data_IF_453042466887
#
_entry.id   IF_453042466887
#
_cell.length_a   1.000
_cell.length_b   1.000
_cell.length_c   1.000
_cell.angle_alpha   90.00
_cell.angle_beta   90.00
_cell.angle_gamma   90.00
#
_symmetry.space_group_name_H-M   'P 1'
#
loop_
_entity.id
_entity.type
_entity.pdbx_description
1 polymer ?
#
# COMPACT_ATOMS: atom_id res chain seq x y z
N UNK A 1 -9.24 4.59 2.36
CA UNK A 1 -9.30 3.33 3.68
C UNK A 1 -9.06 2.36 2.08
N UNK A 2 -8.79 1.05 2.21
CA UNK A 2 -8.38 0.04 0.73
C UNK A 2 -9.83 -0.15 0.45
N UNK A 3 -10.88 -1.00 0.94
CA UNK A 3 -12.37 -0.32 -0.18
C UNK A 3 -13.12 1.16 -0.31
N UNK A 4 -12.89 2.05 0.57
CA UNK A 4 -13.73 3.21 -0.19
C UNK A 4 -12.66 3.80 -1.35
N UNK A 5 -11.16 3.33 -1.09
CA UNK A 5 -10.80 3.52 -2.70
C UNK A 5 -11.34 2.65 -3.75
N UNK A 6 -11.71 1.35 -3.65
CA UNK A 6 -12.09 0.40 -4.28
C UNK A 6 -13.61 0.98 -5.18
N UNK A 7 -14.20 1.25 -4.35
CA UNK A 7 -15.42 2.33 -4.39
C UNK A 7 -15.28 3.54 -5.38
N UNK A 8 -14.80 4.65 -4.29
CA UNK A 8 -13.90 5.62 -5.12
C UNK A 8 -13.83 5.65 -6.99
N UNK A 9 -12.79 4.50 -6.98
CA UNK A 9 -12.38 4.34 -8.21
C UNK A 9 -13.02 3.39 -9.40
N UNK A 10 -14.27 2.79 -8.58
CA UNK A 10 -14.90 2.29 -9.71
C UNK A 10 -16.28 3.18 -10.14
N UNK A 11 -16.43 4.09 -9.19
CA UNK A 11 -17.66 5.12 -9.69
C UNK A 11 -17.05 6.18 -10.54
N UNK A 12 -15.53 6.62 -10.04
CA UNK A 12 -14.57 7.24 -11.43
C UNK A 12 -14.67 6.52 -12.54
N UNK A 13 -14.30 5.34 -12.66
CA UNK A 13 -14.07 4.52 -13.80
C UNK A 13 -15.95 4.44 -14.15
N UNK A 14 -16.95 4.37 -13.92
CA UNK A 14 -18.20 4.27 -14.48
C UNK A 14 -18.15 5.76 -15.45
N UNK A 15 -18.12 6.61 -14.39
CA UNK A 15 -18.43 7.91 -15.14
C UNK A 15 -16.97 8.25 -16.46
N UNK A 16 -16.13 7.54 -16.50
CA UNK A 16 -15.24 7.83 -17.57
C UNK A 16 -15.66 6.98 -18.62
N UNK A 17 -15.99 5.75 -18.43
CA UNK A 17 -16.40 4.52 -19.41
C UNK A 17 -17.95 5.49 -19.90
N UNK A 18 -18.38 6.35 -19.16
CA UNK A 18 -19.69 6.55 -19.76
C UNK A 18 -19.47 7.93 -20.90
N UNK A 19 -18.09 8.85 -20.65
CA UNK A 19 -17.64 9.80 -21.94
C UNK A 19 -16.95 8.97 -22.97
N UNK A 20 -16.20 8.02 -22.63
CA UNK A 20 -15.21 7.51 -23.08
C UNK A 20 -15.11 5.72 -23.74
N UNK A 21 -16.15 5.20 -23.92
CA UNK A 21 -16.33 3.92 -24.17
C UNK A 21 -15.44 2.96 -24.26
N UNK A 22 -14.96 3.70 -25.70
CA UNK A 22 -13.32 3.25 -26.53
C UNK A 22 -12.51 2.93 -25.32
N UNK A 23 -12.27 3.35 -24.21
CA UNK A 23 -10.81 3.20 -22.96
C UNK A 23 -11.49 2.06 -22.86
N UNK A 24 -12.09 1.12 -22.70
CA UNK A 24 -12.78 -0.02 -22.21
C UNK A 24 -12.75 -0.81 -22.75
N UNK A 25 -12.62 -2.40 -22.30
CA UNK A 25 -12.72 -3.32 -22.56
C UNK A 25 -14.40 -3.71 -22.88
N UNK A 26 -15.05 -2.88 -21.78
CA UNK A 26 -16.48 -3.70 -21.24
C UNK A 26 -16.61 -2.37 -20.01
N UNK A 27 -17.61 -2.91 -19.11
CA UNK A 27 -18.37 -2.36 -18.15
C UNK A 27 -17.33 -2.90 -16.79
N UNK A 28 -16.68 -1.77 -15.79
CA UNK A 28 -16.24 -1.97 -14.88
C UNK A 28 -16.92 -2.99 -13.91
N UNK A 29 -16.14 -3.75 -12.94
CA UNK A 29 -16.95 -4.71 -12.32
C UNK A 29 -17.45 -3.96 -10.91
N UNK A 30 -18.08 -4.47 -10.23
CA UNK A 30 -18.45 -4.08 -8.87
C UNK A 30 -17.45 -4.28 -8.21
N UNK A 31 -16.97 -3.90 -7.09
CA UNK A 31 -16.38 -3.73 -5.83
C UNK A 31 -17.11 -5.40 -5.09
N UNK A 32 -15.98 -6.31 -4.82
CA UNK A 32 -16.26 -7.58 -4.17
C UNK A 32 -16.13 -7.24 -2.79
N UNK A 33 -16.57 -7.95 -1.52
CA UNK A 33 -16.46 -7.86 -0.26
C UNK A 33 -15.93 -9.11 0.15
N UNK A 34 -14.58 -9.24 1.21
CA UNK A 34 -14.29 -10.39 1.75
C UNK A 34 -15.38 -11.05 2.73
N UNK A 35 -15.34 -12.13 2.90
CA UNK A 35 -16.37 -13.21 3.53
C UNK A 35 -16.06 -12.23 5.16
N UNK A 36 -17.18 -12.01 5.84
CA UNK A 36 -17.23 -11.50 7.17
C UNK A 36 -16.40 -12.03 8.31
N UNK A 37 -16.44 -13.39 8.54
CA UNK A 37 -15.76 -14.03 9.61
C UNK A 37 -14.36 -14.46 9.09
N UNK A 38 -14.53 -14.85 8.04
CA UNK A 38 -12.87 -15.60 7.57
C UNK A 38 -11.79 -14.60 6.81
N UNK A 39 -12.95 -13.96 5.90
CA UNK A 39 -11.66 -12.31 4.90
C UNK A 39 -10.69 -11.70 5.75
N UNK A 40 -10.08 -11.80 5.29
CA UNK A 40 -8.50 -10.59 6.04
C UNK A 40 -8.26 -10.11 4.44
N UNK A 41 -8.60 -8.57 5.39
CA UNK A 41 -8.00 -7.38 4.70
C UNK A 41 -6.80 -6.96 4.93
N UNK A 42 -5.92 -6.27 3.71
CA UNK A 42 -5.05 -5.41 4.52
C UNK A 42 -5.33 -4.20 5.64
N UNK A 43 -4.93 -4.10 6.71
CA UNK A 43 -5.36 -2.89 7.70
C UNK A 43 -4.05 -1.87 7.85
N UNK A 44 -4.16 -0.33 7.13
CA UNK A 44 -3.73 0.28 7.04
C UNK A 44 -3.52 0.70 8.15
N UNK A 45 -2.60 1.42 8.98
CA UNK A 45 -2.52 2.50 10.26
C UNK A 45 -1.83 3.92 9.60
N UNK A 46 -2.53 4.57 9.12
CA UNK A 46 -1.71 5.64 8.47
C UNK A 46 -1.41 6.37 10.12
N UNK A 47 -0.93 7.57 9.10
CA UNK A 47 0.68 7.78 10.54
C UNK A 47 -0.18 8.61 11.26
N UNK A 48 -1.51 9.41 11.50
CA UNK A 48 -2.00 9.25 12.60
C UNK A 48 -2.40 8.57 13.74
N UNK A 49 -2.54 7.40 13.48
CA UNK A 49 -2.84 5.98 14.06
C UNK A 49 -1.34 5.51 14.37
N UNK A 50 -0.22 5.69 14.67
CA UNK A 50 0.85 5.36 15.63
C UNK A 50 1.09 6.27 16.44
N UNK A 51 1.46 6.04 17.32
CA UNK A 51 1.79 6.82 19.02
C UNK A 51 3.44 7.23 18.41
N UNK A 52 3.32 8.83 18.32
CA UNK A 52 4.27 9.57 17.55
C UNK A 52 5.75 9.48 18.97
N UNK A 53 5.02 9.79 19.98
CA UNK A 53 6.39 9.52 21.25
C UNK A 53 7.22 8.10 21.07
N UNK A 54 6.27 7.11 20.95
CA UNK A 54 7.00 5.68 20.56
C UNK A 54 8.28 5.95 19.07
N UNK A 55 7.52 6.14 18.19
CA UNK A 55 8.03 6.48 17.17
C UNK A 55 9.44 7.27 16.87
N UNK A 56 9.26 8.71 17.89
CA UNK A 56 10.68 9.20 17.65
C UNK A 56 11.91 8.05 18.91
N UNK A 57 11.36 7.01 19.29
CA UNK A 57 12.29 6.33 20.48
C UNK A 57 12.58 5.00 19.29
N UNK A 58 12.18 4.91 18.00
CA UNK A 58 12.52 3.96 17.07
C UNK A 58 11.54 2.48 17.15
N UNK A 59 10.04 3.12 17.59
CA UNK A 59 9.34 1.85 17.63
C UNK A 59 7.96 2.36 17.06
N UNK A 60 7.88 1.69 15.74
CA UNK A 60 6.39 2.01 15.77
C UNK A 60 5.21 0.55 16.40
N UNK A 61 4.77 2.10 17.22
CA UNK A 61 3.58 1.22 17.93
C UNK A 61 1.98 2.02 17.53
N UNK A 62 1.34 0.34 16.78
CA UNK A 62 -0.32 0.80 16.43
C UNK A 62 -0.97 0.95 17.53
N UNK A 63 -1.81 1.87 17.11
CA UNK A 63 -3.12 2.23 17.96
C UNK A 63 -3.86 1.84 18.45
N UNK A 64 -4.36 1.36 19.29
CA UNK A 64 -5.62 0.10 19.69
C UNK A 64 -5.07 -0.81 19.65
N UNK A 65 -3.70 -1.25 20.24
CA UNK A 65 -3.05 -2.89 19.97
C UNK A 65 -1.99 -2.84 20.46
N UNK A 66 -1.05 -4.06 20.91
CA UNK A 66 0.16 -4.08 21.56
C UNK A 66 0.92 -4.02 20.58
N UNK A 67 1.02 -3.69 19.42
CA UNK A 67 1.92 -4.07 18.48
C UNK A 67 2.43 -2.98 18.09
N UNK A 68 4.43 -3.45 18.75
CA UNK A 68 5.53 -2.60 18.68
C UNK A 68 6.30 -3.21 17.95
N UNK A 69 6.59 -2.63 16.69
CA UNK A 69 7.80 -2.81 15.56
C UNK A 69 9.16 -1.96 15.71
N UNK A 70 10.50 -2.68 16.22
CA UNK A 70 11.45 -1.56 15.73
C UNK A 70 11.63 -1.00 14.49
N UNK A 71 12.29 0.12 14.92
CA UNK A 71 12.04 0.91 12.82
C UNK A 71 13.31 1.66 13.18
N UNK A 72 14.22 1.77 12.40
CA UNK A 72 14.80 3.05 12.27
C UNK A 72 14.64 4.77 12.16
N UNK A 73 13.43 4.34 11.43
CA UNK A 73 12.10 5.47 10.42
C UNK A 73 11.87 6.05 11.88
N UNK A 74 11.84 7.39 11.49
CA UNK A 74 10.76 8.47 12.54
C UNK A 74 9.81 8.99 11.68
N UNK A 75 10.07 8.91 10.98
CA UNK A 75 9.18 9.74 9.79
C UNK A 75 8.24 8.27 8.61
N UNK A 76 7.06 8.40 9.05
CA UNK A 76 6.42 6.97 8.18
C UNK A 76 5.31 8.27 7.79
N UNK A 77 4.94 7.54 6.20
CA UNK A 77 2.93 7.44 5.78
C UNK A 77 2.59 6.85 6.27
N UNK A 78 2.82 5.37 6.63
CA UNK A 78 1.89 4.45 6.86
C UNK A 78 2.44 3.39 7.33
N UNK A 79 2.03 2.15 8.62
CA UNK A 79 2.25 1.04 8.65
C UNK A 79 1.02 -0.09 8.65
N UNK A 80 0.96 -0.96 7.55
CA UNK A 80 0.04 -2.23 7.57
C UNK A 80 0.57 -3.26 7.92
N UNK A 81 -1.00 -3.70 7.92
CA UNK A 81 -0.65 -5.33 8.59
C UNK A 81 -1.40 -6.26 6.96
N UNK A 82 -0.53 -6.76 6.51
CA UNK A 82 -0.43 -7.62 4.92
C UNK A 82 -1.15 -8.79 5.64
N UNK A 83 -1.95 -9.57 5.43
CA UNK A 83 -2.28 -11.13 5.27
C UNK A 83 -1.58 -11.78 4.20
N UNK A 84 -0.77 -12.76 4.69
CA UNK A 84 -0.31 -13.78 3.71
C UNK A 84 -0.65 -15.10 4.42
N UNK A 85 -0.55 -16.06 3.25
CA UNK A 85 -0.60 -17.20 3.73
C UNK A 85 -0.52 -18.14 4.89
N UNK A 86 0.37 -17.83 5.42
CA UNK A 86 1.03 -18.33 6.91
C UNK A 86 1.29 -17.70 7.88
N UNK A 87 1.04 -16.35 7.59
CA UNK A 87 1.26 -14.93 8.12
C UNK A 87 0.94 -13.84 7.67
N UNK A 88 1.14 -13.18 9.07
CA UNK A 88 0.93 -11.58 8.54
C UNK A 88 2.51 -10.38 8.62
N UNK A 89 2.19 -9.98 7.64
CA UNK A 89 3.68 -9.14 7.55
C UNK A 89 3.39 -7.56 7.65
N UNK A 90 3.89 -7.34 8.35
CA UNK A 90 3.91 -5.47 8.82
C UNK A 90 4.80 -4.78 8.14
N UNK A 91 4.31 -4.35 7.03
CA UNK A 91 5.01 -3.27 6.49
C UNK A 91 5.19 -1.53 7.40
N UNK A 92 6.51 -1.15 6.85
CA UNK A 92 6.23 0.58 7.31
C UNK A 92 6.65 1.22 5.92
N UNK A 93 5.85 1.92 5.78
CA UNK A 93 5.88 2.46 4.71
C UNK A 93 6.88 4.20 4.52
N UNK A 94 7.49 4.55 4.02
CA UNK A 94 7.90 5.71 4.32
C UNK A 94 8.63 6.39 3.04
N UNK A 95 8.59 7.61 3.16
CA UNK A 95 9.27 8.19 1.84
C UNK A 95 10.54 8.49 2.18
N UNK A 96 11.72 7.62 0.95
CA UNK A 96 13.11 7.77 0.57
C UNK A 96 13.43 8.48 -0.25
N UNK A 97 14.70 9.74 -0.20
CA UNK A 97 14.94 10.43 -0.34
C UNK A 97 15.87 9.54 -1.59
N UNK A 98 15.81 9.59 -3.12
CA UNK A 98 16.45 9.33 -3.79
C UNK A 98 17.83 10.01 -4.53
N UNK A 99 19.00 10.05 -4.30
CA UNK A 99 20.40 10.35 -4.72
C UNK A 99 20.43 10.02 -6.07
N UNK A 100 20.26 11.03 -6.74
CA UNK A 100 20.37 11.13 -8.27
C UNK A 100 21.90 11.22 -8.25
N UNK A 101 22.97 10.93 -8.61
CA UNK A 101 24.11 10.59 -9.43
C UNK A 101 24.06 11.16 -10.74
N UNK A 102 24.37 12.10 -11.21
CA UNK A 102 25.55 12.09 -12.48
C UNK A 102 26.09 11.42 -12.95
N UNK A 103 25.69 10.14 -13.21
CA UNK A 103 26.28 9.10 -14.15
C UNK A 103 26.33 8.66 -15.48
N UNK A 104 27.11 9.43 -16.62
CA UNK A 104 27.01 9.39 -17.91
C UNK A 104 27.44 8.16 -18.10
N UNK A 105 27.52 6.60 -17.28
CA UNK A 105 27.46 5.37 -17.78
C UNK A 105 26.04 4.73 -18.23
N UNK A 106 26.42 4.08 -19.28
CA UNK A 106 24.77 3.38 -19.59
C UNK A 106 25.20 2.21 -19.36
N UNK A 107 24.20 1.59 -19.34
CA UNK A 107 23.98 0.33 -18.95
C UNK A 107 22.69 -0.55 -20.07
N UNK A 108 22.99 -1.89 -20.25
CA UNK A 108 21.92 -2.67 -21.02
C UNK A 108 21.63 -3.45 -20.33
N UNK A 109 20.16 -3.69 -20.09
CA UNK A 109 19.27 -4.71 -19.06
C UNK A 109 18.41 -5.64 -20.39
N UNK A 110 18.97 -6.86 -20.86
CA UNK A 110 18.82 -7.64 -21.47
C UNK A 110 17.88 -9.16 -20.24
N UNK A 111 16.45 -8.64 -20.49
CA UNK A 111 15.41 -9.56 -19.61
C UNK A 111 15.57 -11.13 -20.14
N UNK A 112 16.00 -11.51 -21.22
CA UNK A 112 16.30 -12.90 -21.51
C UNK A 112 16.28 -13.68 -21.00
N UNK A 113 14.65 -14.84 -21.55
CA UNK A 113 13.96 -15.65 -21.27
C UNK A 113 14.74 -17.04 -20.64
N UNK A 114 16.24 -16.89 -20.99
CA UNK A 114 16.67 -18.24 -21.05
C UNK A 114 18.36 -18.19 -19.90
N UNK A 115 18.27 -17.06 -18.62
CA UNK A 115 19.61 -16.59 -17.94
C UNK A 115 19.00 -17.84 -16.89
#
# INVERSE_FOLDING_TARGET
MILDSAWSSYFAALRERKKQPNKFLGKPKIPKYKRKTKGRNILPYPDESIYKKALKKGICHLSMSEIKIPTSQTEIIEARIIPKSSCYIIEIVYKKSESTTENQQVAGVDLGVNN
#
